data_IF_714019106098
#
_entry.id   IF_714019106098
#
_cell.length_a   1.000
_cell.length_b   1.000
_cell.length_c   1.000
_cell.angle_alpha   90.00
_cell.angle_beta   90.00
_cell.angle_gamma   90.00
#
_symmetry.space_group_name_H-M   'P 1'
#
loop_
_entity.id
_entity.type
_entity.pdbx_description
1 polymer ?
#
# COMPACT_ATOMS: atom_id res chain seq x y z
N UNK A 1 -22.20 2.37 -23.89
CA UNK A 1 -21.12 2.81 -24.81
C UNK A 1 -19.59 1.50 -24.06
N UNK A 2 -19.09 0.38 -25.01
CA UNK A 2 -17.95 -0.18 -24.05
C UNK A 2 -16.65 0.64 -24.16
N UNK A 3 -16.46 0.98 -23.02
CA UNK A 3 -14.89 2.09 -22.65
C UNK A 3 -13.73 1.29 -23.63
N UNK A 4 -13.04 2.50 -23.95
CA UNK A 4 -12.20 2.29 -24.71
C UNK A 4 -10.93 0.94 -24.29
N UNK A 5 -10.15 0.44 -25.08
CA UNK A 5 -9.06 -0.21 -24.83
C UNK A 5 -8.55 -0.06 -23.43
N UNK A 6 -8.28 1.45 -23.35
CA UNK A 6 -7.37 2.09 -22.89
C UNK A 6 -7.39 2.02 -21.38
N UNK A 7 -8.87 2.48 -21.21
CA UNK A 7 -9.52 2.23 -19.83
C UNK A 7 -9.64 0.83 -18.97
N UNK A 8 -9.94 0.24 -20.01
CA UNK A 8 -9.66 -1.46 -19.77
C UNK A 8 -8.49 -1.87 -19.09
N UNK A 9 -7.93 -1.65 -19.78
CA UNK A 9 -6.32 -1.47 -19.00
C UNK A 9 -5.80 -0.77 -17.94
N UNK A 10 -6.12 0.12 -17.84
CA UNK A 10 -6.03 1.22 -16.61
C UNK A 10 -6.89 0.45 -15.99
N UNK A 11 -7.66 0.19 -15.64
CA UNK A 11 -8.49 -0.10 -14.66
C UNK A 11 -8.12 -1.67 -14.41
N UNK A 12 -7.44 -2.74 -14.98
CA UNK A 12 -6.10 -3.92 -14.34
C UNK A 12 -5.09 -3.26 -14.01
N UNK A 13 -4.83 -2.68 -14.57
CA UNK A 13 -3.35 -1.94 -13.59
C UNK A 13 -3.64 -1.22 -12.05
N UNK A 14 -4.41 -0.48 -12.38
CA UNK A 14 -4.83 -0.23 -11.09
C UNK A 14 -5.56 -1.08 -10.00
N UNK A 15 -6.46 -2.37 -10.46
CA UNK A 15 -6.41 -3.64 -9.46
C UNK A 15 -5.31 -3.98 -8.83
N UNK A 16 -4.61 -4.50 -10.03
CA UNK A 16 -3.52 -5.48 -9.29
C UNK A 16 -2.34 -4.47 -8.56
N UNK A 17 -2.23 -2.80 -8.92
CA UNK A 17 -1.52 -2.09 -7.75
C UNK A 17 -2.06 -1.76 -6.52
N UNK A 18 -3.43 -2.14 -6.62
CA UNK A 18 -4.56 -2.14 -4.92
C UNK A 18 -3.92 -3.27 -4.33
N UNK A 19 -3.77 -4.28 -5.13
CA UNK A 19 -3.57 -5.55 -4.79
C UNK A 19 -1.82 -5.43 -3.73
N UNK A 20 -0.83 -5.11 -4.96
CA UNK A 20 0.35 -4.28 -4.16
C UNK A 20 0.39 -3.93 -3.06
N UNK A 21 -0.16 -3.01 -3.17
CA UNK A 21 -0.26 -1.68 -1.94
C UNK A 21 -1.24 -2.89 -0.44
N UNK A 22 -2.05 -3.49 -0.61
CA UNK A 22 -2.76 -3.86 0.54
C UNK A 22 -1.55 -5.09 0.84
N UNK A 23 -0.93 -5.55 -0.08
CA UNK A 23 0.40 -6.83 0.61
C UNK A 23 1.10 -6.37 1.53
N UNK A 24 1.80 -4.94 0.59
CA UNK A 24 2.96 -4.09 1.17
C UNK A 24 2.52 -3.34 3.06
N UNK A 25 1.36 -3.43 2.96
CA UNK A 25 0.45 -2.77 4.14
C UNK A 25 0.57 -3.98 4.70
N UNK A 26 0.17 -4.97 4.37
CA UNK A 26 0.23 -6.65 5.27
C UNK A 26 1.47 -6.57 5.56
N UNK A 27 2.41 -6.85 4.78
CA UNK A 27 4.03 -7.15 4.99
C UNK A 27 4.45 -6.26 6.45
N UNK A 28 4.14 -4.44 6.29
CA UNK A 28 4.56 -4.06 6.99
C UNK A 28 3.77 -3.89 8.46
N UNK A 29 2.56 -4.41 8.51
CA UNK A 29 2.10 -4.31 9.69
C UNK A 29 2.60 -5.61 10.54
N UNK A 30 3.10 -6.75 9.97
CA UNK A 30 3.72 -7.64 10.14
C UNK A 30 5.05 -7.32 11.08
N UNK A 31 5.57 -6.78 10.40
CA UNK A 31 6.99 -5.83 10.86
C UNK A 31 7.09 -4.91 11.67
N UNK A 32 6.12 -4.46 12.20
CA UNK A 32 5.64 -3.60 13.41
C UNK A 32 5.53 -4.03 14.45
N UNK A 33 4.62 -5.59 14.42
CA UNK A 33 4.38 -6.44 15.35
C UNK A 33 5.90 -7.23 15.64
N UNK A 34 6.59 -7.25 14.84
CA UNK A 34 7.48 -8.03 15.12
C UNK A 34 9.05 -7.42 15.70
N UNK A 35 8.57 -5.96 15.21
CA UNK A 35 9.76 -5.18 16.39
C UNK A 35 9.05 -4.64 17.50
N UNK A 36 7.71 -4.82 17.33
CA UNK A 36 6.90 -4.45 18.98
C UNK A 36 7.48 -5.77 19.84
N UNK A 37 7.16 -6.80 19.47
CA UNK A 37 8.02 -7.88 20.17
C UNK A 37 9.42 -8.66 20.59
N UNK A 38 10.17 -8.11 19.40
CA UNK A 38 11.73 -8.25 19.63
C UNK A 38 11.92 -6.80 20.66
N UNK A 39 11.79 -5.50 20.60
CA UNK A 39 11.71 -4.64 21.23
C UNK A 39 11.41 -5.10 23.41
N UNK A 40 10.11 -5.97 23.31
CA UNK A 40 9.77 -5.92 24.14
C UNK A 40 10.14 -7.48 25.20
N UNK A 41 10.79 -8.31 24.10
CA UNK A 41 11.74 -9.57 24.73
C UNK A 41 12.65 -9.61 24.94
N UNK A 42 13.41 -9.03 23.78
CA UNK A 42 15.03 -9.16 23.29
C UNK A 42 15.64 -7.80 23.42
N UNK A 43 14.95 -6.73 24.05
CA UNK A 43 15.27 -5.30 23.78
C UNK A 43 15.97 -5.03 22.47
N UNK A 44 15.40 -5.50 21.30
CA UNK A 44 16.50 -5.05 20.16
C UNK A 44 15.41 -4.69 19.21
N UNK A 45 15.62 -3.47 18.95
CA UNK A 45 14.76 -3.25 17.73
C UNK A 45 15.37 -2.90 15.95
N UNK A 46 14.14 -3.54 14.97
CA UNK A 46 14.83 -3.59 13.84
C UNK A 46 14.66 -2.29 13.04
N UNK A 47 15.93 -1.27 13.20
CA UNK A 47 15.76 -0.16 12.25
C UNK A 47 15.23 -0.48 11.32
N UNK A 48 14.46 0.72 10.86
CA UNK A 48 13.80 0.52 9.33
C UNK A 48 12.36 0.53 9.06
N UNK A 49 12.19 0.38 10.35
CA UNK A 49 10.44 -0.58 10.16
C UNK A 49 9.76 1.33 9.99
N UNK A 50 10.16 2.12 10.40
CA UNK A 50 9.55 3.35 10.20
C UNK A 50 9.51 4.10 9.23
N UNK A 51 10.70 4.30 7.86
CA UNK A 51 10.66 4.46 7.30
C UNK A 51 10.13 3.76 6.01
N UNK A 52 10.05 2.12 6.35
CA UNK A 52 9.18 1.24 5.47
C UNK A 52 7.64 1.98 5.53
N UNK A 53 7.24 2.26 7.26
CA UNK A 53 6.01 2.82 7.54
C UNK A 53 5.55 3.90 6.67
N UNK A 54 6.63 5.25 6.20
CA UNK A 54 6.48 6.09 5.59
C UNK A 54 6.33 5.96 4.19
N UNK A 55 7.63 5.05 3.39
CA UNK A 55 7.04 4.52 2.60
C UNK A 55 5.59 3.71 1.97
N UNK A 56 5.61 3.30 2.66
CA UNK A 56 4.12 2.48 2.47
C UNK A 56 2.91 3.23 2.62
N UNK A 57 2.83 4.23 3.45
CA UNK A 57 1.94 5.16 3.23
C UNK A 57 2.17 6.17 2.46
N UNK A 58 2.82 6.60 1.32
CA UNK A 58 2.94 7.31 0.56
C UNK A 58 2.82 6.47 -0.93
N UNK A 59 3.29 5.24 -0.90
CA UNK A 59 2.61 4.19 -1.88
C UNK A 59 1.11 4.04 -2.23
N UNK A 60 0.66 3.47 -0.84
CA UNK A 60 -0.64 3.72 -0.78
C UNK A 60 -1.74 4.92 -0.78
N UNK A 61 -1.19 5.82 -0.31
CA UNK A 61 -1.85 6.89 -0.60
C UNK A 61 -2.07 7.91 -1.80
N UNK A 62 -1.01 7.36 -2.71
CA UNK A 62 -0.66 8.16 -4.22
C UNK A 62 -1.50 7.03 -5.19
N UNK A 63 -1.16 5.66 -4.91
CA UNK A 63 -1.66 4.99 -6.12
C UNK A 63 -3.60 4.64 -5.35
N UNK A 64 -4.27 5.25 -4.56
CA UNK A 64 -5.62 5.37 -3.66
C UNK A 64 -6.31 6.79 -4.25
N UNK A 65 -5.33 7.67 -4.75
CA UNK A 65 -5.54 8.48 -5.16
C UNK A 65 -5.97 8.68 -6.63
N UNK A 66 -4.90 7.96 -7.39
CA UNK A 66 -4.90 8.12 -8.45
C UNK A 66 -6.61 7.35 -9.24
N UNK A 67 -6.54 5.93 -8.22
CA UNK A 67 -7.45 4.59 -8.75
C UNK A 67 -9.04 6.14 -8.43
N UNK A 68 -8.96 6.69 -7.30
CA UNK A 68 -10.34 7.34 -7.21
C UNK A 68 -10.72 8.53 -8.56
N UNK A 69 -9.33 9.20 -8.80
CA UNK A 69 -9.55 10.09 -9.71
C UNK A 69 -10.07 9.02 -11.28
N UNK A 70 -9.43 8.02 -11.66
CA UNK A 70 -9.96 7.67 -12.64
C UNK A 70 -11.53 7.12 -12.96
N UNK A 71 -11.87 7.17 -11.15
CA UNK A 71 -13.41 6.49 -11.01
C UNK A 71 -14.03 7.82 -10.95
N UNK A 72 -13.95 9.21 -10.83
CA UNK A 72 -14.13 9.96 -10.92
C UNK A 72 -14.76 10.01 -9.08
N UNK A 73 -14.19 9.40 -8.38
CA UNK A 73 -14.75 9.25 -7.18
C UNK A 73 -14.48 10.60 -6.13
N UNK A 74 -15.32 10.98 -5.54
CA UNK A 74 -14.92 12.18 -4.62
C UNK A 74 -13.84 11.33 -3.14
N UNK A 75 -12.85 12.32 -3.48
CA UNK A 75 -11.87 11.89 -1.88
C UNK A 75 -12.53 11.27 -0.83
#
# INVERSE_FOLDING_TARGET
MQPPPALRALDRVAIVLALVAGVAVAILSGLIVFDIAARSLFRYSLQGTDELGGYTLALTGSLGLAFTLIRRGHP
#
